data_IF_729752060607
#
_entry.id   IF_729752060607
#
_cell.length_a   1.000
_cell.length_b   1.000
_cell.length_c   1.000
_cell.angle_alpha   90.00
_cell.angle_beta   90.00
_cell.angle_gamma   90.00
#
_symmetry.space_group_name_H-M   'P 1'
#
loop_
_entity.id
_entity.type
_entity.pdbx_description
1 polymer ?
#
# COMPACT_ATOMS: atom_id res chain seq x y z
N UNK A 1 36.99 -15.32 3.58
CA UNK A 1 36.41 -14.17 3.65
C UNK A 1 35.49 -14.67 2.55
N UNK A 2 34.10 -14.81 2.61
CA UNK A 2 33.22 -15.19 1.65
C UNK A 2 32.62 -13.42 0.85
N UNK A 3 32.47 -13.29 -0.28
CA UNK A 3 32.40 -12.69 -0.93
C UNK A 3 31.05 -12.56 -1.20
N UNK A 4 29.65 -11.82 -0.94
CA UNK A 4 28.43 -11.91 -1.04
C UNK A 4 27.81 -10.67 -1.68
N UNK A 5 26.74 -10.82 -2.67
CA UNK A 5 25.88 -8.97 -2.60
C UNK A 5 25.39 -8.80 -1.46
N UNK A 6 25.06 -7.68 -0.84
CA UNK A 6 24.17 -7.12 -0.14
C UNK A 6 23.49 -6.33 -0.58
N UNK A 7 22.10 -6.01 -0.78
CA UNK A 7 21.16 -4.85 -1.52
C UNK A 7 21.86 -4.28 -2.80
N UNK A 8 22.40 -5.39 -3.62
CA UNK A 8 23.17 -5.18 -5.05
C UNK A 8 24.54 -4.72 -4.85
N UNK A 9 24.82 -4.13 -3.77
CA UNK A 9 26.22 -4.19 -3.61
C UNK A 9 26.99 -5.49 -2.92
N UNK A 10 28.55 -5.35 -3.08
CA UNK A 10 29.13 -6.30 -3.54
C UNK A 10 29.83 -6.40 -1.80
N UNK A 11 30.28 -7.10 -0.90
CA UNK A 11 30.76 -7.00 0.32
C UNK A 11 31.61 -8.48 0.57
N UNK A 12 32.81 -8.50 1.40
CA UNK A 12 33.50 -9.44 2.18
C UNK A 12 32.78 -9.71 3.48
N UNK A 13 32.37 -10.61 3.58
CA UNK A 13 32.11 -11.56 5.13
C UNK A 13 33.79 -12.37 5.65
N UNK A 14 32.94 -12.04 6.70
CA UNK A 14 34.29 -13.62 7.42
C UNK A 14 33.77 -15.08 6.84
N UNK A 15 35.04 -15.79 7.21
CA UNK A 15 34.62 -16.79 6.57
C UNK A 15 33.57 -18.14 7.44
N UNK A 16 32.59 -18.70 7.29
CA UNK A 16 31.39 -18.86 7.93
C UNK A 16 30.36 -18.00 8.89
N UNK A 17 30.38 -16.90 8.21
CA UNK A 17 29.29 -16.10 8.54
C UNK A 17 27.68 -16.35 8.13
N UNK A 18 27.08 -15.78 8.91
CA UNK A 18 25.47 -16.14 8.67
C UNK A 18 24.88 -14.77 8.19
N UNK A 19 23.16 -15.21 8.26
CA UNK A 19 22.78 -13.72 8.06
C UNK A 19 22.49 -12.74 8.87
N UNK A 20 22.88 -13.09 9.62
CA UNK A 20 22.69 -11.76 11.40
C UNK A 20 23.86 -11.16 11.15
N UNK A 21 25.17 -11.91 10.56
CA UNK A 21 26.37 -11.02 10.25
C UNK A 21 26.13 -10.09 8.77
N UNK A 22 25.36 -10.62 7.73
CA UNK A 22 25.09 -10.11 6.31
C UNK A 22 24.01 -8.73 7.17
N UNK A 23 23.07 -9.10 8.03
CA UNK A 23 22.27 -7.69 8.52
C UNK A 23 23.23 -6.71 9.16
N UNK A 24 23.92 -6.92 10.07
CA UNK A 24 24.73 -6.16 10.65
C UNK A 24 25.74 -5.37 10.11
N UNK A 25 26.49 -5.81 8.49
CA UNK A 25 27.01 -5.29 7.45
C UNK A 25 26.25 -4.39 6.97
N UNK A 26 24.77 -4.47 6.23
CA UNK A 26 24.10 -3.69 6.10
C UNK A 26 23.69 -2.37 6.68
N UNK A 27 23.87 -2.36 7.77
CA UNK A 27 23.52 -1.65 8.73
C UNK A 27 21.96 -1.36 9.12
N UNK A 28 21.46 -2.05 8.78
CA UNK A 28 20.48 -2.55 9.54
C UNK A 28 20.42 -2.94 11.34
N UNK A 29 19.57 -2.70 12.24
CA UNK A 29 19.83 -3.20 13.70
C UNK A 29 19.57 -4.74 13.98
N UNK A 30 20.46 -5.62 14.14
CA UNK A 30 19.99 -6.32 14.68
C UNK A 30 18.86 -7.36 15.97
N UNK A 31 18.19 -7.95 15.57
CA UNK A 31 17.62 -8.24 17.21
C UNK A 31 15.73 -7.47 17.47
N UNK A 32 15.91 -6.71 16.71
CA UNK A 32 14.18 -5.87 16.35
C UNK A 32 13.49 -6.17 15.57
N UNK A 33 11.83 -5.86 15.97
CA UNK A 33 11.23 -5.46 14.87
C UNK A 33 11.38 -4.68 13.55
N UNK A 34 11.25 -5.01 12.62
CA UNK A 34 11.20 -4.13 11.21
C UNK A 34 12.45 -4.68 10.28
N UNK A 35 13.18 -5.48 10.48
CA UNK A 35 13.87 -6.28 9.68
C UNK A 35 13.60 -7.11 9.07
N UNK A 36 13.86 -7.73 7.52
CA UNK A 36 13.84 -8.76 6.94
C UNK A 36 14.63 -9.23 6.33
N UNK A 37 14.94 -10.49 6.22
CA UNK A 37 16.08 -11.22 5.26
C UNK A 37 15.69 -12.19 4.47
N UNK A 38 15.86 -11.68 2.94
CA UNK A 38 16.07 -13.14 2.04
C UNK A 38 17.29 -13.64 1.25
N UNK A 39 17.68 -14.85 1.31
CA UNK A 39 19.45 -14.97 0.68
C UNK A 39 18.58 -15.92 -0.71
N UNK A 40 19.05 -15.62 -1.78
CA UNK A 40 18.57 -15.89 -3.45
C UNK A 40 17.19 -15.89 -3.81
N UNK A 41 16.60 -15.23 -3.09
CA UNK A 41 15.18 -14.55 -3.37
C UNK A 41 14.17 -15.68 -1.64
N UNK A 42 14.96 -16.87 -1.04
CA UNK A 42 13.92 -17.21 -0.20
C UNK A 42 14.40 -16.67 1.42
N UNK A 43 13.03 -15.93 1.83
CA UNK A 43 13.13 -15.08 3.17
C UNK A 43 13.46 -16.35 4.15
N UNK A 44 14.59 -16.25 5.39
CA UNK A 44 15.05 -16.26 6.04
C UNK A 44 14.50 -16.10 6.92
N UNK A 45 13.89 -17.30 8.04
CA UNK A 45 13.11 -16.50 9.37
C UNK A 45 13.89 -16.18 10.09
N UNK A 46 13.34 -15.20 11.24
CA UNK A 46 14.08 -14.57 11.94
C UNK A 46 15.40 -14.95 13.39
N UNK A 47 14.32 -16.56 13.69
CA UNK A 47 15.12 -17.32 14.44
C UNK A 47 16.03 -18.50 14.04
N UNK A 48 16.31 -18.13 12.93
CA UNK A 48 17.50 -18.78 12.25
C UNK A 48 18.96 -17.94 11.40
N UNK A 49 18.54 -16.81 11.39
CA UNK A 49 19.74 -16.01 11.01
C UNK A 49 21.21 -15.90 11.82
N UNK A 50 21.07 -16.44 13.13
CA UNK A 50 22.33 -16.41 13.87
C UNK A 50 22.92 -17.94 13.26
N UNK A 51 22.48 -18.50 12.66
CA UNK A 51 22.64 -20.25 12.16
C UNK A 51 22.75 -20.57 11.09
N UNK A 52 21.81 -20.01 10.16
CA UNK A 52 21.73 -20.13 8.63
C UNK A 52 23.26 -19.36 7.96
N UNK A 53 24.08 -20.27 7.88
CA UNK A 53 24.90 -19.31 6.73
C UNK A 53 25.13 -18.75 5.66
N UNK A 54 25.77 -17.98 5.20
CA UNK A 54 25.77 -17.16 3.84
C UNK A 54 27.11 -17.73 3.06
N UNK A 55 26.95 -17.98 1.75
CA UNK A 55 27.99 -18.80 1.02
C UNK A 55 28.47 -17.53 0.11
N UNK A 56 29.58 -18.37 -0.58
CA UNK A 56 30.42 -17.45 -1.60
C UNK A 56 29.04 -16.89 -2.88
N UNK A 57 29.24 -15.79 -3.09
CA UNK A 57 28.34 -15.88 -4.82
C UNK A 57 26.78 -15.50 -4.16
N UNK A 58 26.26 -15.66 -2.98
CA UNK A 58 24.84 -15.57 -3.06
C UNK A 58 24.53 -13.89 -2.67
N UNK A 59 23.20 -13.84 -2.97
CA UNK A 59 22.50 -12.21 -2.85
C UNK A 59 21.94 -12.57 -1.54
N UNK A 60 22.35 -11.54 -0.48
CA UNK A 60 21.22 -11.04 0.47
C UNK A 60 20.46 -9.91 0.37
N UNK A 61 19.15 -10.25 0.44
CA UNK A 61 18.26 -8.89 0.52
C UNK A 61 17.87 -8.54 1.98
N UNK A 62 18.14 -7.57 2.31
CA UNK A 62 18.20 -7.48 3.82
C UNK A 62 17.05 -5.68 3.49
N UNK A 63 15.63 -5.97 4.35
CA UNK A 63 14.59 -4.83 4.05
C UNK A 63 14.84 -4.63 5.40
N UNK A 64 14.16 -3.23 5.65
CA UNK A 64 14.01 -2.42 6.80
C UNK A 64 12.86 -1.67 6.54
N UNK A 65 11.55 -1.70 7.25
CA UNK A 65 10.72 -0.96 7.86
C UNK A 65 11.19 0.86 7.99
N UNK A 66 11.12 1.95 7.24
CA UNK A 66 11.18 3.09 7.01
C UNK A 66 9.80 3.70 6.80
N UNK A 67 9.84 5.03 7.86
CA UNK A 67 8.75 5.40 7.74
C UNK A 67 8.95 5.92 6.23
N UNK A 68 7.43 6.01 5.43
CA UNK A 68 7.10 6.56 4.69
C UNK A 68 6.06 7.54 4.58
N UNK A 69 6.22 8.38 3.63
CA UNK A 69 5.29 9.71 3.63
C UNK A 69 6.60 11.37 3.88
N UNK A 70 5.95 11.66 2.23
CA UNK A 70 6.61 13.24 2.23
C UNK A 70 5.62 14.14 3.31
N UNK A 71 6.06 15.24 3.67
CA UNK A 71 5.47 15.86 4.49
C UNK A 71 5.05 16.98 3.68
N UNK A 72 5.24 16.98 2.04
CA UNK A 72 4.37 17.78 1.24
C UNK A 72 2.99 17.02 1.21
N UNK A 73 1.60 17.87 0.73
CA UNK A 73 0.72 16.96 0.52
C UNK A 73 0.65 15.96 -0.64
N UNK A 74 -0.63 15.02 -0.66
CA UNK A 74 -0.50 14.51 -2.13
C UNK A 74 -0.79 15.31 -2.89
N UNK A 75 -0.38 15.37 -4.39
CA UNK A 75 -1.04 16.12 -5.26
C UNK A 75 -1.53 14.27 -6.19
N UNK A 76 -2.76 14.73 -6.56
CA UNK A 76 -3.33 14.07 -8.06
C UNK A 76 -4.17 15.06 -8.69
N UNK A 77 -3.64 14.91 -10.19
CA UNK A 77 -3.95 15.47 -11.21
C UNK A 77 -4.00 17.23 -10.98
N UNK A 78 -3.27 17.77 -10.31
CA UNK A 78 -3.13 19.03 -10.04
C UNK A 78 -3.89 19.42 -9.18
N UNK A 79 -4.29 18.65 -8.39
CA UNK A 79 -5.14 19.08 -6.96
C UNK A 79 -3.96 18.40 -5.58
N UNK A 80 -4.45 18.90 -5.04
CA UNK A 80 -3.35 18.87 -3.84
C UNK A 80 -3.98 18.48 -2.15
N UNK A 81 -4.25 17.45 -1.96
CA UNK A 81 -4.63 16.99 -0.68
C UNK A 81 -3.88 17.32 0.29
N UNK A 82 -3.96 17.34 1.71
CA UNK A 82 -3.32 17.28 2.92
C UNK A 82 -3.55 15.55 3.81
N UNK A 83 -4.43 15.09 3.18
CA UNK A 83 -4.64 13.46 3.71
C UNK A 83 -3.91 12.63 2.45
N UNK A 84 -3.09 11.69 2.83
CA UNK A 84 -2.48 10.76 2.01
C UNK A 84 -3.77 9.66 2.29
N UNK A 85 -4.44 9.79 3.00
CA UNK A 85 -5.58 8.18 3.08
C UNK A 85 -6.63 8.59 2.42
N UNK A 86 -7.09 7.53 1.11
CA UNK A 86 -8.31 7.59 0.47
C UNK A 86 -9.29 6.25 1.01
N UNK A 87 -9.91 6.73 1.31
CA UNK A 87 -11.27 6.26 1.62
C UNK A 87 -12.23 4.84 0.76
N UNK A 88 -12.01 3.50 1.25
CA UNK A 88 -12.86 2.72 0.30
C UNK A 88 -14.68 2.72 1.35
N UNK A 89 -15.07 2.85 0.31
CA UNK A 89 -16.84 2.50 0.88
C UNK A 89 -17.63 1.94 0.91
N UNK A 90 -16.75 0.06 0.19
CA UNK A 90 -17.06 -0.97 0.92
C UNK A 90 -17.70 -1.66 2.34
N UNK A 91 -18.56 -2.45 2.27
CA UNK A 91 -18.32 -2.88 3.65
C UNK A 91 -18.55 -2.46 5.36
N UNK A 92 -19.34 -1.04 4.94
CA UNK A 92 -20.01 -0.63 6.11
C UNK A 92 -21.27 -1.06 6.36
N UNK A 93 -21.83 -1.43 7.60
CA UNK A 93 -22.61 -1.70 7.73
C UNK A 93 -24.32 -1.05 8.05
N UNK A 94 -24.10 0.31 7.71
CA UNK A 94 -25.29 2.01 7.40
C UNK A 94 -24.14 2.82 6.70
N UNK A 95 -24.80 3.50 6.04
CA UNK A 95 -24.49 4.71 5.70
C UNK A 95 -23.96 5.54 6.73
N UNK A 96 -24.39 5.89 7.72
CA UNK A 96 -23.79 6.25 8.85
C UNK A 96 -22.53 6.57 9.23
N UNK A 97 -22.96 4.85 9.61
CA UNK A 97 -21.06 4.26 10.16
C UNK A 97 -20.11 4.95 9.29
N UNK A 98 -20.17 4.94 7.69
CA UNK A 98 -19.56 4.96 6.47
C UNK A 98 -19.38 6.93 7.00
N UNK A 99 -20.19 7.14 7.03
CA UNK A 99 -20.17 8.95 7.11
C UNK A 99 -19.28 9.48 8.42
N UNK A 100 -19.56 8.69 9.43
CA UNK A 100 -18.32 8.73 10.66
C UNK A 100 -17.53 8.60 10.22
N UNK A 101 -17.22 7.25 9.83
CA UNK A 101 -15.71 6.94 9.75
C UNK A 101 -15.09 7.95 8.52
N UNK A 102 -15.53 8.59 7.41
CA UNK A 102 -15.10 9.22 6.67
C UNK A 102 -14.51 10.66 7.50
N UNK A 103 -15.44 11.31 8.45
CA UNK A 103 -15.39 12.32 9.06
C UNK A 103 -14.25 12.00 10.27
N UNK A 104 -14.07 10.93 10.88
CA UNK A 104 -13.35 10.48 11.55
C UNK A 104 -11.49 10.41 11.10
N UNK A 105 -11.68 10.23 9.36
CA UNK A 105 -10.67 9.32 8.74
C UNK A 105 -9.47 10.75 8.61
N UNK A 106 -10.47 11.70 8.06
CA UNK A 106 -9.67 12.99 7.63
C UNK A 106 -9.57 12.94 6.39
N UNK A 107 -10.07 11.53 5.52
CA UNK A 107 -10.03 11.46 4.02
C UNK A 107 -10.58 12.67 3.16
N UNK A 108 -9.94 12.81 2.06
CA UNK A 108 -10.59 14.15 1.83
C UNK A 108 -11.20 13.08 0.13
N UNK A 109 -10.13 12.25 -0.24
CA UNK A 109 -11.16 11.61 -1.12
C UNK A 109 -11.85 10.09 -0.55
N UNK A 110 -13.09 9.67 -1.41
CA UNK A 110 -13.63 7.80 -1.34
C UNK A 110 -14.19 8.13 -1.98
N UNK A 111 -13.53 6.24 -2.43
CA UNK A 111 -13.92 5.81 -3.35
C UNK A 111 -15.42 4.95 -3.91
N UNK A 112 -16.23 5.05 -4.73
CA UNK A 112 -17.80 4.60 -5.11
C UNK A 112 -17.30 3.55 -5.69
N UNK A 113 -17.71 2.56 -5.78
CA UNK A 113 -17.92 1.96 -6.75
C UNK A 113 -19.67 2.29 -7.57
N UNK A 114 -19.71 1.82 -9.00
CA UNK A 114 -20.72 2.41 -9.90
C UNK A 114 -21.56 1.28 -10.32
N UNK A 115 -22.62 1.28 -9.58
CA UNK A 115 -23.43 0.24 -9.84
C UNK A 115 -24.84 0.53 -10.58
N UNK A 116 -25.80 -0.33 -10.91
CA UNK A 116 -26.61 -0.05 -11.67
C UNK A 116 -27.59 0.33 -11.03
N UNK A 117 -28.96 1.24 -11.25
CA UNK A 117 -29.62 1.71 -10.20
C UNK A 117 -30.69 0.73 -10.02
N UNK A 118 -30.93 1.02 -8.49
CA UNK A 118 -32.01 0.21 -7.43
C UNK A 118 -32.92 0.70 -7.26
N UNK A 119 -33.74 1.10 -7.58
CA UNK A 119 -35.24 2.21 -7.70
C UNK A 119 -35.65 1.81 -5.73
N UNK A 120 -35.47 0.54 -4.93
CA UNK A 120 -35.13 1.06 -4.04
C UNK A 120 -34.07 1.39 -2.62
N UNK A 121 -33.68 1.59 -3.61
CA UNK A 121 -32.01 2.29 -2.45
C UNK A 121 -32.14 3.02 -1.71
N UNK A 122 -32.25 3.28 -0.66
CA UNK A 122 -32.27 4.50 0.40
C UNK A 122 -31.45 5.31 0.39
N UNK A 123 -31.07 6.44 0.51
CA UNK A 123 -30.17 7.87 0.85
C UNK A 123 -28.87 7.57 -0.49
N UNK A 124 -28.31 8.95 -0.99
CA UNK A 124 -27.29 8.83 -1.77
C UNK A 124 -26.38 9.03 -0.63
N UNK A 125 -25.82 7.70 -1.26
CA UNK A 125 -23.89 7.52 -0.45
C UNK A 125 -23.26 8.88 -0.87
N UNK A 126 -23.40 9.68 -1.87
CA UNK A 126 -22.85 10.94 -2.80
C UNK A 126 -22.70 12.12 -1.38
N UNK A 127 -23.97 12.18 -1.33
CA UNK A 127 -24.35 13.29 0.12
C UNK A 127 -23.58 13.04 0.80
N UNK A 128 -23.49 12.07 1.49
CA UNK A 128 -22.96 11.64 3.11
C UNK A 128 -21.60 11.98 2.60
N UNK A 129 -21.29 11.69 1.46
CA UNK A 129 -19.45 11.26 1.26
C UNK A 129 -19.11 13.12 1.33
N UNK A 130 -20.01 13.88 0.55
CA UNK A 130 -20.01 15.79 0.50
C UNK A 130 -20.12 16.09 1.74
N UNK A 131 -21.12 15.30 2.65
CA UNK A 131 -21.03 16.41 3.86
C UNK A 131 -19.90 15.70 4.99
N UNK A 132 -19.31 14.84 4.21
CA UNK A 132 -18.18 14.22 5.24
C UNK A 132 -16.50 14.81 4.93
N UNK A 133 -16.76 16.26 3.69
CA UNK A 133 -15.63 16.63 3.15
C UNK A 133 -15.07 15.71 2.39
N UNK A 134 -15.56 14.74 1.65
CA UNK A 134 -14.59 13.62 0.96
C UNK A 134 -15.46 13.95 -0.44
N UNK A 135 -14.64 14.00 -1.38
CA UNK A 135 -14.93 13.68 -2.84
C UNK A 135 -14.70 12.72 -3.46
N UNK A 136 -15.82 12.18 -4.66
CA UNK A 136 -15.85 11.16 -4.63
C UNK A 136 -15.28 10.85 -6.11
N UNK A 137 -14.44 9.48 -5.60
CA UNK A 137 -13.13 8.84 -6.71
C UNK A 137 -14.56 7.74 -7.23
N UNK A 138 -14.74 7.68 -8.46
CA UNK A 138 -15.48 5.96 -9.17
C UNK A 138 -14.39 5.27 -9.30
N UNK A 139 -14.71 3.98 -9.17
CA UNK A 139 -14.03 2.92 -9.51
C UNK A 139 -14.72 1.60 -10.52
N UNK A 140 -13.83 0.77 -11.24
CA UNK A 140 -14.55 0.03 -11.85
C UNK A 140 -14.36 -1.43 -11.50
N UNK A 141 -15.20 -1.81 -10.30
CA UNK A 141 -14.99 -2.74 -9.44
C UNK A 141 -16.20 -3.34 -9.91
N UNK A 142 -16.14 -5.02 -10.30
CA UNK A 142 -16.95 -5.69 -10.51
C UNK A 142 -17.11 -5.68 -12.27
N UNK A 143 -15.78 -4.65 -12.70
CA UNK A 143 -15.54 -5.41 -14.40
C UNK A 143 -14.65 -6.48 -14.52
N UNK A 144 -14.72 -7.44 -15.48
CA UNK A 144 -14.08 -8.65 -15.92
C UNK A 144 -13.29 -8.25 -17.24
N UNK A 145 -13.80 -7.68 -17.97
CA UNK A 145 -12.86 -6.79 -19.27
C UNK A 145 -12.46 -5.69 -19.43
N UNK A 146 -11.67 -4.73 -19.80
CA UNK A 146 -11.25 -3.65 -20.36
C UNK A 146 -12.53 -2.90 -20.98
N UNK A 147 -13.00 -3.53 -21.98
CA UNK A 147 -14.10 -2.95 -22.52
C UNK A 147 -15.29 -2.15 -21.30
N UNK A 148 -15.77 -3.12 -20.45
CA UNK A 148 -16.28 -2.77 -19.00
C UNK A 148 -16.01 -2.39 -18.28
N UNK A 149 -14.56 -2.02 -17.28
CA UNK A 149 -14.31 -1.06 -17.52
C UNK A 149 -13.87 0.61 -17.65
N UNK A 150 -13.67 0.91 -18.86
CA UNK A 150 -13.61 1.97 -19.90
C UNK A 150 -15.17 2.46 -19.76
N UNK A 151 -16.14 1.33 -20.08
CA UNK A 151 -17.40 1.89 -20.26
C UNK A 151 -18.06 2.33 -19.12
N UNK A 152 -17.95 1.48 -18.11
CA UNK A 152 -17.87 1.86 -16.70
C UNK A 152 -17.49 3.74 -16.16
N UNK A 153 -16.04 3.56 -16.58
CA UNK A 153 -15.30 4.84 -16.19
C UNK A 153 -15.95 6.61 -16.83
N UNK A 154 -16.50 5.97 -18.33
CA UNK A 154 -17.25 7.09 -19.17
C UNK A 154 -18.52 7.13 -17.62
N UNK A 155 -19.27 6.25 -18.09
CA UNK A 155 -20.54 6.43 -16.95
C UNK A 155 -20.13 7.19 -16.19
N UNK A 156 -19.38 6.88 -15.40
CA UNK A 156 -19.19 7.22 -13.97
C UNK A 156 -19.33 8.58 -14.45
N UNK A 157 -17.94 9.38 -14.93
CA UNK A 157 -17.52 10.69 -15.52
C UNK A 157 -19.24 11.77 -15.92
N UNK A 158 -20.04 10.94 -16.50
CA UNK A 158 -20.98 11.75 -16.91
C UNK A 158 -21.70 11.69 -15.90
N UNK A 159 -22.22 10.65 -14.82
CA UNK A 159 -23.18 10.96 -13.37
C UNK A 159 -22.39 11.53 -12.47
N UNK A 160 -20.72 12.26 -12.38
CA UNK A 160 -20.80 12.78 -11.71
C UNK A 160 -20.67 14.06 -11.72
N UNK A 161 -20.46 14.87 -13.28
CA UNK A 161 -20.37 15.81 -13.81
C UNK A 161 -18.48 16.05 -13.89
N UNK A 162 -17.84 15.26 -13.78
CA UNK A 162 -16.44 15.38 -13.91
C UNK A 162 -15.92 15.53 -15.45
N UNK A 163 -14.70 15.95 -15.25
CA UNK A 163 -14.10 16.70 -16.88
C UNK A 163 -12.94 15.51 -17.52
#
# INVERSE_FOLDING_TARGET
MTSVSINGERRELPAGATVEHAVAESGAQTGGRGVAVAVDGEVVPHGEWATTAVREGQAVEVLRAVQGGDRTGLEIAGRRLSSRLILGTGGFRSLEAMGEAARASGAELATVAMRRVDPSAPGSILDMLEDAGCEVLPNTAGCFTAREAVTTARLAREALGTT
#
